data_IF_926359339074
#
_entry.id   IF_926359339074
#
_cell.length_a   1.000
_cell.length_b   1.000
_cell.length_c   1.000
_cell.angle_alpha   90.00
_cell.angle_beta   90.00
_cell.angle_gamma   90.00
#
_symmetry.space_group_name_H-M   'P 1'
#
loop_
_entity.id
_entity.type
_entity.pdbx_description
1 polymer ?
#
# COMPACT_ATOMS: atom_id res chain seq x y z
N UNK A 1 7.55 -20.03 12.04
CA UNK A 1 6.73 -20.71 11.00
C UNK A 1 7.92 -21.86 10.71
N UNK A 2 7.46 -22.56 10.01
CA UNK A 2 8.58 -23.89 9.33
C UNK A 2 8.52 -24.05 8.13
N UNK A 3 9.40 -23.98 7.07
CA UNK A 3 9.62 -24.17 6.12
C UNK A 3 9.11 -25.95 5.40
N UNK A 4 8.12 -26.18 4.82
CA UNK A 4 7.47 -27.62 4.87
C UNK A 4 7.54 -27.75 3.07
N UNK A 5 8.18 -27.67 2.10
CA UNK A 5 8.26 -27.69 0.62
C UNK A 5 7.72 -26.85 -0.09
N UNK A 6 7.03 -27.07 -1.23
CA UNK A 6 6.83 -26.46 -2.17
C UNK A 6 5.17 -25.66 -1.78
N UNK A 7 4.60 -24.63 -1.74
CA UNK A 7 3.46 -24.03 -1.53
C UNK A 7 2.91 -24.30 -2.37
N UNK A 8 1.49 -24.98 -2.28
CA UNK A 8 0.08 -25.56 -2.85
C UNK A 8 -1.25 -24.74 -2.48
N UNK A 9 -1.83 -24.71 -3.13
CA UNK A 9 -3.36 -24.01 -2.63
C UNK A 9 -4.04 -22.85 -3.55
N UNK A 10 -4.99 -22.64 -3.52
CA UNK A 10 -5.96 -21.42 -3.64
C UNK A 10 -6.19 -20.56 -2.36
N UNK A 11 -6.48 -19.27 -2.80
CA UNK A 11 -6.65 -17.93 -1.87
C UNK A 11 -7.12 -16.74 -2.97
N UNK A 12 -8.38 -16.55 -1.87
CA UNK A 12 -9.00 -15.15 -2.04
C UNK A 12 -8.30 -14.10 -1.68
N UNK A 13 -7.47 -13.24 -2.34
CA UNK A 13 -7.01 -12.11 -2.39
C UNK A 13 -7.72 -10.90 -1.68
N UNK A 14 -7.25 -10.56 -0.78
CA UNK A 14 -8.30 -9.29 0.30
C UNK A 14 -7.48 -7.93 -0.56
N UNK A 15 -8.90 -7.01 0.00
CA UNK A 15 -8.58 -5.90 -0.28
C UNK A 15 -7.73 -5.02 -0.28
N UNK A 16 -7.76 -3.96 -1.17
CA UNK A 16 -6.30 -3.28 -0.86
C UNK A 16 -6.42 -2.60 -0.01
N UNK A 17 -5.15 -2.18 0.48
CA UNK A 17 -4.85 -0.83 1.90
C UNK A 17 -4.59 0.33 1.10
N UNK A 18 -3.96 0.49 0.17
CA UNK A 18 -3.26 1.62 -0.57
C UNK A 18 -4.94 2.33 -1.33
N UNK A 19 -6.00 1.11 -1.72
CA UNK A 19 -7.22 1.52 -2.19
C UNK A 19 -7.76 2.14 -0.84
N UNK A 20 -7.72 1.66 -0.30
CA UNK A 20 -8.94 1.60 1.13
C UNK A 20 -8.92 2.92 1.81
N UNK A 21 -7.66 3.00 1.82
CA UNK A 21 -7.47 4.34 2.95
C UNK A 21 -7.74 5.77 2.43
N UNK A 22 -7.37 5.82 0.82
CA UNK A 22 -7.77 6.94 0.15
C UNK A 22 -9.61 7.29 0.18
N UNK A 23 -10.03 5.89 -0.04
CA UNK A 23 -11.43 6.12 -0.43
C UNK A 23 -12.14 6.01 1.06
N UNK A 24 -11.28 5.66 2.19
CA UNK A 24 -12.33 6.23 3.65
C UNK A 24 -11.91 7.64 3.47
N UNK A 25 -10.70 8.16 3.46
CA UNK A 25 -10.75 9.61 3.49
C UNK A 25 -11.71 10.13 2.28
N UNK A 26 -12.25 10.10 1.32
CA UNK A 26 -12.62 10.49 0.68
C UNK A 26 -14.20 10.52 0.84
N UNK A 27 -14.89 8.82 1.97
CA UNK A 27 -16.21 9.22 2.53
C UNK A 27 -16.38 10.51 3.34
N UNK A 28 -15.35 11.46 3.76
CA UNK A 28 -15.33 12.43 4.63
C UNK A 28 -15.90 13.62 3.56
N UNK A 29 -16.01 13.45 2.05
CA UNK A 29 -16.30 14.81 1.56
C UNK A 29 -17.93 14.97 1.11
N UNK A 30 -18.77 14.41 1.61
CA UNK A 30 -19.93 14.19 1.43
C UNK A 30 -20.74 13.95 3.19
N UNK A 31 -22.02 14.78 3.01
CA UNK A 31 -23.29 14.46 4.08
C UNK A 31 -23.68 13.43 4.01
N UNK A 32 -23.42 12.18 4.26
CA UNK A 32 -23.93 11.07 3.42
C UNK A 32 -23.49 9.47 4.06
N UNK A 33 -23.98 8.40 3.68
CA UNK A 33 -23.56 7.28 3.67
C UNK A 33 -22.47 6.46 2.61
N UNK A 34 -21.29 6.28 3.08
CA UNK A 34 -20.20 5.74 2.13
C UNK A 34 -20.01 3.90 2.51
N UNK A 35 -20.36 2.76 1.62
CA UNK A 35 -19.85 1.27 2.02
C UNK A 35 -18.71 1.04 1.25
N UNK A 36 -17.90 0.59 1.56
CA UNK A 36 -17.04 0.07 1.08
C UNK A 36 -16.83 -1.78 1.26
N UNK A 37 -17.15 -2.65 0.15
CA UNK A 37 -17.39 -4.05 0.47
C UNK A 37 -15.65 -4.15 0.20
N UNK A 38 -15.45 -5.57 0.18
CA UNK A 38 -14.37 -6.15 0.53
C UNK A 38 -12.76 -5.15 1.54
N UNK A 39 -13.43 -4.53 2.03
CA UNK A 39 -12.74 -3.47 2.46
C UNK A 39 -11.40 -4.50 4.27
N UNK A 40 -10.17 -4.36 3.76
CA UNK A 40 -9.32 -5.42 4.41
C UNK A 40 -9.30 -4.92 5.95
N UNK A 41 -9.58 -6.06 6.66
CA UNK A 41 -9.31 -6.15 8.41
C UNK A 41 -7.95 -6.04 8.61
N UNK A 42 -7.12 -4.74 8.45
CA UNK A 42 -5.78 -4.61 9.13
C UNK A 42 -5.57 -3.67 9.80
N UNK A 43 -4.39 -3.51 10.86
CA UNK A 43 -4.03 -2.38 11.27
C UNK A 43 -4.07 -1.33 11.19
N UNK A 44 -4.24 -0.57 9.99
CA UNK A 44 -4.10 0.71 8.87
C UNK A 44 -5.33 1.24 8.24
N UNK A 45 -5.79 0.38 8.48
CA UNK A 45 -7.81 0.61 8.15
C UNK A 45 -8.36 0.54 9.86
N UNK A 46 -7.87 -0.12 11.00
CA UNK A 46 -8.34 0.47 11.62
C UNK A 46 -7.90 1.57 12.74
N UNK A 47 -6.88 2.14 12.45
CA UNK A 47 -6.12 3.04 12.76
C UNK A 47 -7.02 4.26 11.96
N UNK A 48 -7.26 4.17 10.51
CA UNK A 48 -8.16 5.37 10.01
C UNK A 48 -9.15 5.27 10.26
N UNK A 49 -9.68 4.00 10.27
CA UNK A 49 -11.53 4.21 11.62
C UNK A 49 -11.37 4.87 12.66
N UNK A 50 -10.59 4.70 13.29
CA UNK A 50 -10.73 5.20 15.19
C UNK A 50 -10.54 6.91 14.53
N UNK A 51 -9.27 7.49 13.89
CA UNK A 51 -8.88 9.05 13.15
C UNK A 51 -10.68 9.63 12.59
N UNK A 52 -11.89 8.67 11.62
CA UNK A 52 -12.14 9.19 11.28
C UNK A 52 -13.78 8.94 12.50
N UNK A 53 -13.81 8.28 13.57
CA UNK A 53 -14.73 8.12 14.48
C UNK A 53 -14.29 9.43 15.27
N UNK A 54 -13.07 10.00 15.73
CA UNK A 54 -12.62 11.10 16.58
C UNK A 54 -13.35 11.89 16.03
N UNK A 55 -13.40 12.12 14.33
CA UNK A 55 -13.84 13.21 13.78
C UNK A 55 -15.50 12.99 13.46
N UNK A 56 -16.12 12.19 14.42
CA UNK A 56 -17.58 12.13 14.44
C UNK A 56 -18.29 11.21 13.61
N UNK A 57 -16.95 10.62 12.47
CA UNK A 57 -18.02 9.41 12.02
C UNK A 57 -18.54 8.26 12.78
N UNK A 58 -19.85 8.44 12.42
CA UNK A 58 -20.16 6.94 12.54
C UNK A 58 -19.69 5.26 11.56
N UNK A 59 -19.38 4.49 12.47
CA UNK A 59 -19.02 3.19 11.03
C UNK A 59 -19.36 2.01 11.73
N UNK A 60 -19.71 0.88 11.28
CA UNK A 60 -20.16 -0.50 11.46
C UNK A 60 -19.76 -1.05 10.33
N UNK A 61 -19.01 -2.47 10.91
CA UNK A 61 -18.73 -3.53 10.11
C UNK A 61 -19.47 -5.10 10.27
N UNK A 62 -19.59 -5.02 8.77
CA UNK A 62 -20.56 -6.72 8.60
C UNK A 62 -18.82 -7.25 7.62
N UNK A 63 -18.65 -8.07 8.27
CA UNK A 63 -18.03 -9.43 7.43
C UNK A 63 -16.54 -8.19 7.05
N UNK A 64 -16.38 -8.20 5.44
CA UNK A 64 -15.44 -7.32 4.80
C UNK A 64 -16.12 -5.92 4.74
N UNK A 65 -16.61 -5.56 4.83
CA UNK A 65 -18.46 -4.56 4.69
C UNK A 65 -17.89 -3.75 5.37
N UNK A 66 -17.06 -2.85 5.16
CA UNK A 66 -17.35 -1.21 6.05
C UNK A 66 -18.01 -0.09 5.57
N UNK A 67 -19.60 0.52 6.94
CA UNK A 67 -20.40 1.49 6.41
C UNK A 67 -19.92 2.53 7.51
N UNK A 68 -19.75 3.39 6.49
CA UNK A 68 -19.46 5.00 7.55
C UNK A 68 -19.99 5.95 7.22
N UNK A 69 -21.41 6.64 8.03
CA UNK A 69 -21.84 7.56 7.67
C UNK A 69 -21.01 9.10 8.33
N UNK A 70 -21.42 9.84 7.33
CA UNK A 70 -20.24 11.44 7.56
C UNK A 70 -21.62 12.24 7.96
N UNK A 71 -22.42 12.27 8.00
CA UNK A 71 -23.52 13.40 8.12
C UNK A 71 -23.56 14.10 9.02
N UNK A 72 -22.77 13.91 10.17
CA UNK A 72 -22.33 14.79 11.23
C UNK A 72 -20.52 14.70 11.49
N UNK A 73 -19.77 15.13 10.87
CA UNK A 73 -18.18 16.08 10.90
C UNK A 73 -17.96 16.93 12.02
N UNK A 74 -17.43 16.48 12.97
CA UNK A 74 -16.87 17.55 14.14
C UNK A 74 -15.25 18.10 13.59
N UNK A 75 -15.61 19.57 13.19
CA UNK A 75 -14.41 20.46 12.60
C UNK A 75 -13.16 20.47 13.69
N UNK A 76 -13.13 19.27 14.32
CA UNK A 76 -12.37 19.59 15.56
C UNK A 76 -10.61 18.91 14.89
N UNK A 77 -10.03 19.39 15.36
CA UNK A 77 -7.99 19.33 14.59
C UNK A 77 -8.41 17.40 14.77
N UNK A 78 -7.51 16.98 14.59
CA UNK A 78 -7.32 15.58 14.91
C UNK A 78 -6.22 15.53 15.59
N UNK A 79 -5.98 14.60 16.92
CA UNK A 79 -4.65 15.03 17.76
C UNK A 79 -3.33 13.99 16.57
N UNK A 80 -2.33 14.76 17.49
CA UNK A 80 -1.13 14.58 17.07
C UNK A 80 -0.52 13.26 17.34
N UNK A 81 -0.92 12.51 18.53
CA UNK A 81 -0.95 11.20 18.87
C UNK A 81 -1.44 9.94 17.52
N UNK A 82 -2.45 10.31 17.37
CA UNK A 82 -3.45 9.80 16.15
C UNK A 82 -2.67 9.46 14.91
N UNK A 83 -1.55 10.69 14.49
CA UNK A 83 -1.60 10.61 13.54
C UNK A 83 -0.41 10.62 13.06
N UNK A 84 0.86 10.34 14.50
CA UNK A 84 2.00 9.49 14.65
C UNK A 84 2.35 8.43 14.05
N UNK A 85 1.65 7.38 14.39
CA UNK A 85 1.21 5.67 14.02
C UNK A 85 1.00 5.45 12.28
N UNK A 86 0.27 6.68 11.98
CA UNK A 86 -0.15 6.50 10.37
C UNK A 86 0.42 7.36 9.13
N UNK A 87 0.53 7.23 8.38
CA UNK A 87 1.39 8.08 7.12
C UNK A 87 -0.09 8.59 6.51
N UNK A 88 -0.61 7.77 6.02
CA UNK A 88 -2.17 8.52 5.32
C UNK A 88 -2.96 8.98 6.18
N UNK A 89 -2.85 9.15 7.18
CA UNK A 89 -3.49 10.68 7.86
C UNK A 89 -3.43 11.50 7.39
N UNK A 90 -2.33 11.97 6.37
CA UNK A 90 -1.99 12.83 5.77
C UNK A 90 -3.32 13.18 4.67
N UNK A 91 -4.16 12.38 4.44
CA UNK A 91 -5.18 12.20 3.13
C UNK A 91 -6.19 13.12 3.47
N UNK A 92 -6.54 13.17 4.73
CA UNK A 92 -7.77 14.09 5.44
C UNK A 92 -7.28 15.31 5.38
N UNK A 93 -5.99 15.93 4.99
CA UNK A 93 -5.85 17.48 4.39
C UNK A 93 -6.93 17.67 3.87
N UNK A 94 -6.71 17.31 2.63
CA UNK A 94 -7.51 17.69 0.92
C UNK A 94 -9.08 17.42 1.21
N UNK A 95 -9.31 16.22 1.80
CA UNK A 95 -11.19 15.81 2.33
C UNK A 95 -11.51 17.08 3.38
N UNK A 96 -10.73 17.45 4.50
CA UNK A 96 -11.38 18.08 5.48
C UNK A 96 -11.58 19.88 4.81
N UNK A 97 -10.11 20.09 4.36
CA UNK A 97 -10.23 21.70 3.70
C UNK A 97 -11.48 21.79 2.59
N UNK A 98 -11.64 20.42 1.75
CA UNK A 98 -12.32 20.53 0.73
C UNK A 98 -14.40 20.42 1.47
N UNK A 99 -14.41 20.08 2.77
CA UNK A 99 -15.38 20.03 3.23
C UNK A 99 -15.77 20.94 4.24
N UNK A 100 -14.64 20.84 5.26
CA UNK A 100 -14.73 21.75 6.43
C UNK A 100 -13.83 23.14 6.47
N UNK A 101 -13.67 23.96 5.64
CA UNK A 101 -12.46 24.54 4.77
C UNK A 101 -11.69 24.70 5.77
N UNK A 102 -11.81 23.91 6.99
CA UNK A 102 -10.48 24.21 7.79
C UNK A 102 -9.93 22.56 8.09
N UNK A 103 -8.60 22.48 8.77
CA UNK A 103 -8.07 21.59 9.54
C UNK A 103 -6.86 21.86 10.54
N UNK A 104 -7.17 20.99 11.61
CA UNK A 104 -5.10 21.17 12.20
C UNK A 104 -5.31 19.40 12.21
N UNK A 105 -4.26 19.13 11.97
CA UNK A 105 -3.56 17.43 11.85
C UNK A 105 -2.32 17.75 12.22
N UNK A 106 -1.84 16.51 12.90
CA UNK A 106 -0.41 16.46 13.42
C UNK A 106 0.39 15.83 12.63
N UNK A 107 1.29 15.68 11.99
CA UNK A 107 2.60 15.50 11.62
C UNK A 107 2.34 14.51 11.35
N UNK A 108 2.01 13.47 10.19
CA UNK A 108 2.06 12.03 9.99
C UNK A 108 3.37 11.68 10.22
N UNK A 109 3.07 10.60 11.01
CA UNK A 109 4.18 9.52 11.35
C UNK A 109 5.27 9.02 10.45
N UNK A 110 6.44 8.96 10.68
CA UNK A 110 7.80 8.55 9.99
C UNK A 110 7.48 6.68 9.80
N UNK A 111 7.70 6.65 8.36
CA UNK A 111 8.01 5.32 8.39
C UNK A 111 9.56 4.85 8.03
N UNK A 112 10.25 3.80 8.50
CA UNK A 112 11.59 4.00 8.27
C UNK A 112 12.56 4.18 7.21
N UNK A 113 11.33 3.56 5.92
CA UNK A 113 12.01 3.53 5.00
C UNK A 113 12.78 4.76 3.94
N UNK A 114 12.56 5.79 4.99
CA UNK A 114 12.88 6.96 4.33
C UNK A 114 12.50 8.14 4.13
N UNK A 115 13.00 9.23 3.78
CA UNK A 115 12.44 10.75 3.93
C UNK A 115 11.24 10.88 2.89
N UNK A 116 9.77 11.15 3.93
CA UNK A 116 9.07 10.91 3.25
C UNK A 116 7.54 12.70 3.77
N UNK A 117 8.76 13.07 2.48
CA UNK A 117 7.89 14.94 3.40
C UNK A 117 6.56 14.75 2.12
N UNK A 118 6.21 16.23 3.52
CA UNK A 118 5.03 16.41 2.76
C UNK A 118 4.54 17.80 2.41
N UNK A 119 5.72 18.31 1.67
CA UNK A 119 5.76 19.16 0.97
C UNK A 119 4.48 19.55 -0.13
N UNK A 120 5.23 18.27 -1.03
CA UNK A 120 4.18 18.23 -2.24
C UNK A 120 2.16 18.24 -1.92
N UNK A 121 2.10 17.73 -0.88
CA UNK A 121 0.77 18.04 -0.28
C UNK A 121 0.62 19.61 -0.04
N UNK A 122 1.22 19.98 0.62
CA UNK A 122 0.92 21.09 1.36
C UNK A 122 1.17 22.21 0.14
N UNK A 123 1.79 21.85 -0.56
CA UNK A 123 1.94 23.06 -1.84
C UNK A 123 0.60 22.73 -2.93
N UNK A 124 0.16 21.72 -2.92
CA UNK A 124 -1.43 21.23 -3.59
C UNK A 124 -1.94 22.57 -2.96
N UNK A 125 -2.21 22.55 -2.05
CA UNK A 125 -3.35 23.16 -1.12
C UNK A 125 -3.24 24.45 -1.27
N UNK A 126 -1.86 25.28 -0.84
CA UNK A 126 -1.58 26.12 -0.77
C UNK A 126 -2.17 26.82 -2.10
N UNK A 127 -1.74 26.26 -3.87
CA UNK A 127 -2.34 26.55 -4.64
C UNK A 127 -3.45 26.90 -5.22
N UNK A 128 -4.18 25.71 -4.13
CA UNK A 128 -5.50 25.62 -4.40
C UNK A 128 -6.34 26.69 -3.50
N UNK A 129 -5.73 27.85 -2.74
CA UNK A 129 -6.16 28.92 -2.06
C UNK A 129 -6.17 28.70 -0.72
N UNK A 130 -5.55 27.57 0.00
CA UNK A 130 -6.05 27.13 0.76
C UNK A 130 -4.75 27.96 2.11
N UNK A 131 -4.97 28.64 3.02
CA UNK A 131 -3.35 29.20 3.91
C UNK A 131 -3.09 27.73 5.26
N UNK A 132 -2.06 27.71 4.99
CA UNK A 132 -1.27 26.88 5.28
C UNK A 132 -0.05 26.82 6.04
N UNK A 133 -0.15 27.22 7.59
CA UNK A 133 0.71 26.99 8.78
C UNK A 133 1.67 25.57 9.47
N UNK A 134 2.55 25.80 9.38
CA UNK A 134 3.05 24.48 9.62
C UNK A 134 3.95 25.25 11.36
N UNK A 135 3.63 24.28 11.98
CA UNK A 135 4.10 24.25 13.60
C UNK A 135 5.05 23.45 14.18
N UNK A 136 5.01 23.47 15.48
CA UNK A 136 5.90 22.31 16.04
C UNK A 136 5.19 21.18 16.19
N UNK A 137 5.15 19.84 15.11
CA UNK A 137 4.52 18.84 14.97
C UNK A 137 3.02 18.84 14.88
N UNK A 138 2.43 20.11 14.14
CA UNK A 138 1.02 20.07 13.58
C UNK A 138 1.20 21.09 12.17
N UNK A 139 0.26 20.63 11.38
CA UNK A 139 -0.42 21.44 10.06
C UNK A 139 -1.50 21.81 10.57
N UNK A 140 -1.61 23.19 10.20
CA UNK A 140 -3.09 23.39 10.27
C UNK A 140 -3.18 24.46 8.68
N UNK A 141 -4.69 24.43 7.89
CA UNK A 141 -5.22 24.64 7.20
C UNK A 141 -6.15 25.32 7.24
N UNK A 142 -6.38 26.45 6.53
CA UNK A 142 -8.09 26.98 6.33
C UNK A 142 -7.70 27.60 5.12
N UNK A 143 -9.41 27.64 4.68
CA UNK A 143 -9.44 28.10 3.16
C UNK A 143 -11.28 28.62 3.60
N UNK A 144 -11.48 29.71 3.91
CA UNK A 144 -12.87 30.56 4.45
C UNK A 144 -13.98 30.55 3.44
N UNK A 145 -13.49 30.88 2.40
CA UNK A 145 -13.89 30.89 0.86
C UNK A 145 -14.24 29.45 0.19
N UNK A 146 -13.75 28.59 0.58
CA UNK A 146 -13.86 27.22 0.05
C UNK A 146 -12.41 27.09 -1.08
N UNK A 147 -12.02 25.86 -1.57
CA UNK A 147 -10.82 25.41 -2.38
C UNK A 147 -11.30 26.00 -3.65
N UNK A 148 -10.30 26.99 -4.44
CA UNK A 148 -10.52 27.01 -5.84
C UNK A 148 -9.57 25.99 -6.79
N UNK A 149 -9.97 25.47 -7.96
CA UNK A 149 -9.45 24.95 -9.18
C UNK A 149 -7.96 25.85 -9.52
N UNK A 150 -7.38 24.56 -9.46
CA UNK A 150 -5.61 25.27 -9.82
C UNK A 150 -4.97 24.62 -10.98
N UNK A 151 -4.19 24.87 -11.37
CA UNK A 151 -3.30 24.18 -12.52
C UNK A 151 -2.11 23.43 -11.55
N UNK A 152 -2.26 22.52 -11.45
CA UNK A 152 -1.19 21.37 -10.31
C UNK A 152 -0.55 20.71 -10.65
N UNK A 153 1.15 20.90 -11.37
CA UNK A 153 2.16 20.16 -12.04
C UNK A 153 3.43 19.64 -10.05
N UNK A 154 3.09 18.32 -10.70
CA UNK A 154 3.85 17.96 -9.30
C UNK A 154 5.39 17.91 -9.71
N UNK A 155 6.25 18.15 -9.14
CA UNK A 155 7.72 17.50 -9.12
C UNK A 155 8.39 16.48 -9.63
N UNK A 156 7.49 15.71 -8.86
CA UNK A 156 7.69 13.92 -8.70
C UNK A 156 6.32 13.40 -8.51
N UNK A 157 6.34 12.89 -9.40
CA UNK A 157 5.21 11.86 -9.55
C UNK A 157 4.89 11.07 -8.00
N UNK A 158 3.93 11.46 -6.94
CA UNK A 158 3.87 11.37 -5.75
C UNK A 158 2.28 10.44 -5.92
N UNK A 159 2.20 9.57 -5.31
CA UNK A 159 1.07 8.48 -4.94
C UNK A 159 -0.20 9.25 -3.89
N UNK A 160 0.21 9.81 -2.91
CA UNK A 160 -0.35 10.43 -1.52
C UNK A 160 -0.67 12.17 -1.76
N UNK A 161 0.24 12.98 -2.58
CA UNK A 161 0.10 14.40 -3.03
C UNK A 161 -0.99 14.08 -4.09
N UNK A 162 -1.05 13.32 -5.24
CA UNK A 162 -2.42 12.79 -6.22
C UNK A 162 -3.25 12.66 -5.45
N UNK A 163 -3.58 12.08 -4.76
CA UNK A 163 -4.40 11.07 -3.97
C UNK A 163 -5.03 12.57 -3.28
N UNK A 164 -3.94 13.22 -2.59
CA UNK A 164 -4.73 14.80 -2.06
C UNK A 164 -5.43 15.53 -2.59
N UNK A 165 -4.61 15.85 -3.72
CA UNK A 165 -5.20 16.82 -5.00
C UNK A 165 -6.49 16.50 -4.91
N UNK A 166 -6.45 15.05 -5.49
CA UNK A 166 -8.01 14.41 -6.25
C UNK A 166 -9.14 14.72 -4.97
N UNK A 167 -8.85 14.68 -4.07
CA UNK A 167 -9.98 14.54 -2.58
C UNK A 167 -10.07 16.47 -2.36
N UNK A 168 -9.07 16.92 -2.62
CA UNK A 168 -9.63 18.55 -2.68
C UNK A 168 -10.08 18.84 -4.00
N UNK A 169 -9.36 18.72 -5.14
CA UNK A 169 -9.57 19.33 -6.53
C UNK A 169 -11.74 19.07 -6.61
N UNK A 170 -12.23 17.70 -6.30
CA UNK A 170 -13.64 17.41 -6.32
C UNK A 170 -15.03 18.25 -5.89
N UNK A 171 -13.97 18.90 -4.72
CA UNK A 171 -14.83 20.08 -3.96
C UNK A 171 -14.77 21.49 -4.28
N UNK A 172 -13.47 21.58 -5.27
CA UNK A 172 -13.21 23.31 -5.31
C UNK A 172 -13.92 24.11 -6.55
N UNK A 173 -13.83 24.93 -6.25
CA UNK A 173 -14.98 25.75 -7.72
C UNK A 173 -14.38 26.08 -8.63
N UNK A 174 -14.60 25.47 -9.49
CA UNK A 174 -13.81 26.04 -11.12
C UNK A 174 -13.30 24.56 -11.85
N UNK A 175 -12.63 24.42 -12.48
CA UNK A 175 -11.35 23.21 -12.85
C UNK A 175 -10.12 23.13 -12.03
N UNK A 176 -10.29 21.37 -11.88
CA UNK A 176 -8.45 21.56 -11.42
C UNK A 176 -7.79 20.69 -12.40
N UNK A 177 -6.97 20.93 -12.83
CA UNK A 177 -6.13 20.25 -13.80
C UNK A 177 -4.63 19.63 -13.22
N UNK A 178 -4.50 18.37 -12.96
CA UNK A 178 -2.84 18.05 -12.28
C UNK A 178 -2.22 17.22 -13.38
N UNK A 179 -1.31 17.78 -13.81
CA UNK A 179 -0.10 16.99 -14.59
C UNK A 179 1.27 16.47 -13.47
N UNK A 180 2.10 15.51 -14.12
CA UNK A 180 2.89 14.57 -13.13
C UNK A 180 2.54 13.99 -12.33
N UNK A 181 0.97 13.19 -12.22
CA UNK A 181 0.14 12.23 -11.31
C UNK A 181 1.22 11.22 -11.09
N UNK A 182 0.90 10.64 -10.32
CA UNK A 182 0.82 9.05 -9.83
C UNK A 182 -0.38 8.06 -10.89
N UNK A 183 0.07 7.42 -11.27
CA UNK A 183 -0.71 6.21 -12.26
C UNK A 183 -0.85 5.32 -11.77
N UNK A 184 -0.77 4.85 -10.58
CA UNK A 184 -0.69 3.56 -9.44
C UNK A 184 -1.88 3.05 -9.60
N UNK A 185 -2.44 2.04 -9.70
CA UNK A 185 -4.18 1.14 -9.59
C UNK A 185 -5.18 2.00 -9.18
N UNK A 186 -4.22 1.99 -7.51
CA UNK A 186 -4.66 2.32 -6.77
C UNK A 186 -5.76 4.13 -6.67
N UNK A 187 -4.82 5.03 -7.80
CA UNK A 187 -4.78 6.76 -7.85
C UNK A 187 -6.01 6.14 -9.08
N UNK A 188 -5.94 5.25 -9.86
CA UNK A 188 -7.19 4.95 -10.86
C UNK A 188 -8.95 4.44 -10.24
N UNK A 189 -8.58 3.61 -8.93
CA UNK A 189 -9.56 3.14 -7.95
C UNK A 189 -10.18 4.00 -7.32
N UNK A 190 -9.53 5.37 -6.52
CA UNK A 190 -9.69 6.61 -6.22
C UNK A 190 -10.60 7.24 -6.79
N UNK A 191 -9.71 7.65 -8.36
CA UNK A 191 -10.60 8.42 -9.26
C UNK A 191 -12.19 7.59 -9.72
N UNK A 192 -12.22 6.31 -10.47
CA UNK A 192 -13.62 5.51 -10.10
C UNK A 192 -14.65 5.97 -9.35
N UNK A 193 -13.99 5.68 -7.91
CA UNK A 193 -14.51 6.05 -6.50
C UNK A 193 -15.77 7.26 -6.38
N UNK A 194 -14.68 8.23 -6.76
CA UNK A 194 -15.24 9.81 -6.56
C UNK A 194 -16.13 9.90 -7.83
N UNK A 195 -15.93 9.13 -8.86
CA UNK A 195 -16.87 9.45 -10.01
C UNK A 195 -18.00 8.86 -9.77
N UNK A 196 -18.16 7.87 -8.84
CA UNK A 196 -19.15 7.09 -8.68
C UNK A 196 -20.40 7.59 -7.27
N UNK A 197 -19.19 8.50 -6.12
CA UNK A 197 -19.71 9.90 -5.88
C UNK A 197 -20.84 11.06 -6.40
N UNK A 198 -20.43 10.56 -8.18
CA UNK A 198 -20.88 11.85 -8.49
C UNK A 198 -20.01 13.13 -9.43
N UNK A 199 -18.91 13.18 -8.60
CA UNK A 199 -17.04 14.25 -9.09
C UNK A 199 -17.09 13.82 -11.43
N UNK A 200 -16.88 14.64 -11.57
CA UNK A 200 -16.43 14.60 -13.25
C UNK A 200 -14.85 14.88 -13.52
N UNK A 201 -14.09 13.85 -13.34
CA UNK A 201 -12.99 13.38 -13.56
C UNK A 201 -12.67 13.05 -14.96
N UNK A 202 -11.11 13.39 -15.50
CA UNK A 202 -10.92 12.70 -16.92
C UNK A 202 -9.44 12.37 -16.89
N UNK A 203 -9.02 11.53 -17.39
CA UNK A 203 -7.51 11.40 -17.99
C UNK A 203 -7.01 10.69 -16.94
N UNK A 204 -8.17 9.70 -15.90
CA UNK A 204 -7.66 8.06 -15.26
C UNK A 204 -6.89 7.50 -16.04
N UNK A 205 -5.67 7.24 -14.86
CA UNK A 205 -4.71 6.05 -15.56
C UNK A 205 -3.18 6.83 -16.67
N UNK A 206 -3.33 8.37 -16.58
CA UNK A 206 -2.27 8.86 -16.92
C UNK A 206 -1.61 9.71 -16.08
N UNK A 207 -0.50 10.14 -16.43
CA UNK A 207 0.12 11.30 -15.75
C UNK A 207 -0.70 12.97 -15.75
N UNK A 208 -1.67 12.98 -16.48
CA UNK A 208 -2.53 14.00 -16.55
C UNK A 208 -4.48 13.84 -16.32
N UNK A 209 -4.25 14.36 -14.78
CA UNK A 209 -6.13 13.92 -14.50
C UNK A 209 -6.42 15.77 -14.50
N UNK A 210 -7.59 15.78 -15.37
CA UNK A 210 -8.65 16.98 -14.98
C UNK A 210 -9.76 16.43 -14.00
N UNK A 211 -10.56 17.69 -13.41
CA UNK A 211 -11.66 17.25 -12.59
C UNK A 211 -12.21 18.76 -12.42
N UNK A 212 -13.65 18.77 -12.58
CA UNK A 212 -14.53 19.59 -12.00
C UNK A 212 -15.30 19.50 -10.98
N UNK A 213 -15.75 20.31 -9.95
CA UNK A 213 -16.65 20.06 -8.67
C UNK A 213 -17.88 19.48 -9.16
N UNK A 214 -18.25 18.67 -8.51
CA UNK A 214 -19.29 18.13 -8.30
C UNK A 214 -20.30 18.94 -8.01
N UNK A 215 -21.47 18.94 -8.33
CA UNK A 215 -22.74 19.54 -8.18
C UNK A 215 -23.37 19.05 -6.81
N UNK A 216 -23.43 17.94 -6.06
CA UNK A 216 -23.29 17.39 -5.14
C UNK A 216 -22.55 15.90 -5.07
N UNK A 217 -21.47 15.93 -4.11
CA UNK A 217 -21.34 14.38 -3.68
C UNK A 217 -22.54 13.20 -3.01
N UNK A 218 -22.78 12.55 -3.38
CA UNK A 218 -23.77 11.49 -3.27
C UNK A 218 -23.32 10.25 -2.48
N UNK A 219 -23.97 9.63 -2.10
CA UNK A 219 -24.03 8.19 -1.21
C UNK A 219 -23.45 7.08 -1.99
N UNK A 220 -22.31 6.36 -1.63
CA UNK A 220 -21.74 5.50 -2.01
C UNK A 220 -21.74 4.12 -1.83
N UNK A 221 -21.62 2.90 -2.72
CA UNK A 221 -21.70 1.35 -2.17
C UNK A 221 -20.39 0.96 -3.15
N UNK A 222 -19.37 0.81 -2.74
CA UNK A 222 -18.21 0.22 -3.83
C UNK A 222 -17.10 -0.94 -3.05
N UNK A 223 -17.19 -1.76 -4.01
CA UNK A 223 -16.11 -2.68 -4.15
C UNK A 223 -15.02 -2.22 -4.08
N UNK A 224 -13.79 -2.26 -2.90
CA UNK A 224 -12.72 -2.16 -2.63
C UNK A 224 -11.77 -2.71 -3.56
N UNK A 225 -10.89 -2.80 -5.05
CA UNK A 225 -9.96 -3.76 -5.11
C UNK A 225 -9.13 -4.83 -4.48
N UNK A 226 -8.76 -6.11 -5.36
CA UNK A 226 -7.90 -6.68 -4.34
C UNK A 226 -6.28 -6.13 -4.14
N UNK A 227 -5.54 -6.58 -3.51
CA UNK A 227 -4.30 -5.91 -3.31
C UNK A 227 -3.21 -6.68 -4.19
N UNK A 228 -3.09 -6.17 -4.72
CA UNK A 228 -2.10 -6.56 -5.84
C UNK A 228 -0.49 -6.70 -5.55
N UNK A 229 -0.34 -6.33 -4.18
CA UNK A 229 1.18 -6.04 -3.67
C UNK A 229 1.06 -7.39 -2.54
N UNK A 230 0.16 -7.58 -1.92
CA UNK A 230 -0.78 -9.33 -1.46
C UNK A 230 -0.78 -10.44 -2.20
N UNK A 231 -1.17 -10.35 -3.67
CA UNK A 231 -0.98 -11.05 -4.62
C UNK A 231 0.20 -11.10 -5.16
N UNK A 232 1.32 -10.35 -5.02
CA UNK A 232 2.47 -10.45 -6.05
C UNK A 232 3.22 -11.56 -4.17
N UNK A 233 2.85 -10.50 -3.23
CA UNK A 233 3.93 -11.56 -2.20
C UNK A 233 3.12 -13.23 -2.03
N UNK A 234 2.14 -13.40 -2.28
CA UNK A 234 1.95 -14.92 -2.45
C UNK A 234 2.48 -15.42 -3.49
N UNK A 235 2.79 -14.69 -5.04
CA UNK A 235 3.17 -15.25 -6.04
C UNK A 235 4.82 -15.48 -5.73
N UNK A 236 5.16 -14.71 -4.86
CA UNK A 236 6.97 -14.53 -4.65
C UNK A 236 6.96 -15.75 -3.42
N UNK A 237 6.09 -15.91 -2.92
CA UNK A 237 6.07 -16.81 -1.79
C UNK A 237 6.06 -18.12 -2.09
N UNK A 238 5.16 -18.85 -3.48
CA UNK A 238 5.14 -19.73 -4.06
C UNK A 238 6.84 -19.71 -4.72
N UNK A 239 7.03 -18.69 -5.50
CA UNK A 239 8.49 -18.70 -6.14
C UNK A 239 9.66 -19.07 -5.29
N UNK A 240 9.71 -18.49 -4.51
CA UNK A 240 10.45 -18.99 -3.23
C UNK A 240 10.44 -20.62 -2.65
N UNK A 241 9.60 -21.03 -2.67
CA UNK A 241 9.34 -22.36 -2.45
C UNK A 241 9.20 -23.43 -3.62
N UNK A 242 8.85 -22.83 -4.88
CA UNK A 242 8.70 -23.60 -5.95
C UNK A 242 7.28 -24.34 -6.46
N UNK A 243 6.83 -23.61 -5.46
CA UNK A 243 5.01 -24.00 -5.33
C UNK A 243 4.04 -23.75 -6.66
N UNK A 244 3.13 -24.09 -6.26
CA UNK A 244 1.97 -24.11 -7.70
C UNK A 244 0.39 -23.63 -6.38
N UNK A 245 -0.04 -22.28 -7.30
CA UNK A 245 -0.92 -21.44 -6.33
C UNK A 245 -1.85 -21.29 -7.47
N UNK A 246 -2.91 -20.51 -6.91
CA UNK A 246 -4.04 -20.32 -7.55
C UNK A 246 -4.54 -18.68 -6.50
N UNK A 247 -4.48 -17.70 -7.07
CA UNK A 247 -5.05 -16.19 -7.10
C UNK A 247 -5.99 -15.83 -7.32
N UNK A 248 -7.38 -15.88 -6.41
CA UNK A 248 -9.03 -15.45 -7.03
C UNK A 248 -8.96 -13.97 -6.80
N UNK A 249 -9.89 -12.96 -7.75
CA UNK A 249 -9.97 -12.11 -7.82
C UNK A 249 -8.73 -10.43 -7.98
N UNK A 250 -7.56 -11.34 -8.84
CA UNK A 250 -7.25 -10.19 -9.19
C UNK A 250 -7.05 -10.21 -10.44
N UNK A 251 -6.31 -8.97 -10.77
CA UNK A 251 -6.08 -8.19 -12.54
C UNK A 251 -4.81 -8.30 -12.59
N UNK A 252 -3.99 -9.37 -13.33
CA UNK A 252 -3.06 -9.71 -13.77
C UNK A 252 -2.69 -7.91 -14.58
N UNK A 253 -3.26 -7.49 -14.88
CA UNK A 253 -2.43 -6.04 -15.63
C UNK A 253 -2.25 -4.79 -14.65
N UNK A 254 -2.62 -4.82 -13.00
CA UNK A 254 -2.13 -4.32 -12.12
C UNK A 254 -0.94 -4.43 -11.52
N UNK A 255 -0.14 -5.72 -12.01
CA UNK A 255 0.87 -6.79 -11.42
C UNK A 255 1.78 -6.81 -12.36
N UNK A 256 1.80 -6.41 -13.60
CA UNK A 256 2.34 -6.62 -15.13
C UNK A 256 3.89 -6.82 -14.80
N UNK A 257 4.86 -5.39 -14.12
CA UNK A 257 6.01 -5.67 -13.79
C UNK A 257 6.41 -6.82 -12.97
N UNK A 258 5.70 -6.96 -11.87
CA UNK A 258 5.65 -7.79 -10.92
C UNK A 258 5.62 -9.36 -11.80
N UNK A 259 4.47 -9.39 -12.43
CA UNK A 259 4.58 -10.82 -13.13
C UNK A 259 5.69 -11.03 -14.27
N UNK A 260 6.15 -9.53 -14.93
CA UNK A 260 7.33 -9.84 -15.97
C UNK A 260 8.41 -10.56 -14.83
N UNK A 261 9.05 -10.19 -14.10
CA UNK A 261 9.81 -10.28 -13.05
C UNK A 261 10.06 -11.90 -12.76
N UNK A 262 8.57 -12.54 -12.14
CA UNK A 262 8.44 -13.36 -12.41
C UNK A 262 8.73 -14.50 -13.71
N UNK A 263 8.27 -14.55 -14.96
CA UNK A 263 8.72 -15.01 -16.01
C UNK A 263 10.26 -15.34 -16.27
N UNK A 264 10.49 -13.96 -16.06
CA UNK A 264 11.96 -13.97 -16.08
C UNK A 264 12.99 -14.93 -15.04
N UNK A 265 12.30 -14.79 -14.04
CA UNK A 265 13.00 -16.01 -13.08
C UNK A 265 12.58 -17.53 -13.65
N UNK A 266 11.85 -17.55 -14.32
CA UNK A 266 11.22 -19.02 -14.97
C UNK A 266 9.98 -19.22 -14.72
N UNK A 267 9.23 -19.13 -13.87
CA UNK A 267 7.64 -18.96 -13.28
C UNK A 267 6.90 -18.75 -14.16
N UNK A 268 5.82 -19.56 -14.39
CA UNK A 268 4.71 -19.53 -15.57
C UNK A 268 3.64 -19.26 -14.91
N UNK A 269 2.58 -18.44 -15.30
CA UNK A 269 1.23 -17.61 -15.04
C UNK A 269 -0.12 -17.86 -16.19
N UNK A 270 -0.84 -18.12 -15.98
CA UNK A 270 -2.52 -17.98 -16.92
C UNK A 270 -3.23 -17.58 -16.10
N UNK A 271 -4.38 -16.92 -16.85
CA UNK A 271 -5.85 -16.37 -15.96
C UNK A 271 -6.93 -17.59 -16.60
N UNK A 272 -7.23 -18.11 -15.87
CA UNK A 272 -8.51 -19.19 -15.99
C UNK A 272 -9.71 -18.58 -15.39
N UNK A 273 -10.46 -18.97 -15.62
CA UNK A 273 -11.97 -18.28 -14.90
C UNK A 273 -11.96 -17.14 -14.39
N UNK A 274 -11.47 -16.11 -14.84
CA UNK A 274 -11.04 -14.91 -13.07
C UNK A 274 -10.05 -15.69 -11.83
N UNK A 275 -9.40 -16.47 -12.05
CA UNK A 275 -8.43 -16.72 -11.32
C UNK A 275 -7.40 -16.76 -11.60
N UNK A 276 -5.42 -16.33 -11.33
CA UNK A 276 -4.74 -16.41 -11.39
C UNK A 276 -4.14 -17.70 -11.13
N UNK A 277 -3.67 -18.60 -11.91
CA UNK A 277 -2.23 -19.77 -11.38
C UNK A 277 -1.46 -19.23 -11.58
N UNK A 278 -1.08 -20.09 -10.76
CA UNK A 278 1.12 -19.81 -11.00
C UNK A 278 2.07 -21.07 -10.59
N UNK A 279 2.80 -21.14 -11.27
CA UNK A 279 3.83 -22.83 -11.21
C UNK A 279 5.19 -21.70 -11.15
N UNK A 280 5.95 -22.11 -10.44
CA UNK A 280 7.05 -21.95 -9.93
C UNK A 280 8.09 -22.93 -10.03
N UNK A 281 7.51 -24.28 -10.67
CA UNK A 281 8.41 -25.60 -10.42
C UNK A 281 9.85 -24.99 -11.57
N UNK A 282 9.86 -24.21 -12.08
CA UNK A 282 11.03 -23.95 -13.03
C UNK A 282 11.75 -22.48 -12.61
N UNK A 283 11.24 -22.00 -11.61
CA UNK A 283 12.25 -20.83 -11.32
C UNK A 283 13.85 -21.48 -11.00
N UNK A 284 14.18 -20.82 -11.66
CA UNK A 284 16.11 -21.13 -11.29
C UNK A 284 16.74 -19.77 -11.76
N UNK A 285 16.15 -18.87 -12.46
CA UNK A 285 17.33 -18.08 -13.60
C UNK A 285 17.22 -16.73 -12.81
N UNK A 286 18.57 -16.08 -12.83
CA UNK A 286 18.43 -14.99 -11.85
C UNK A 286 17.78 -13.64 -12.15
N UNK A 287 18.10 -12.81 -12.26
CA UNK A 287 17.85 -11.59 -12.91
C UNK A 287 18.71 -10.70 -12.93
N UNK A 288 19.06 -9.88 -14.06
CA UNK A 288 20.10 -9.07 -14.35
C UNK A 288 20.22 -8.02 -13.17
N UNK A 289 18.94 -7.16 -13.44
CA UNK A 289 19.28 -6.23 -12.88
C UNK A 289 17.01 -5.94 -12.68
N UNK A 290 17.04 -5.18 -11.76
CA UNK A 290 15.39 -4.46 -11.49
C UNK A 290 15.52 -3.65 -10.66
N UNK A 291 15.31 -2.35 -11.46
CA UNK A 291 14.84 -0.83 -10.56
C UNK A 291 13.44 -0.97 -10.07
N UNK A 292 13.44 -0.70 -9.30
CA UNK A 292 11.90 -0.04 -8.47
C UNK A 292 11.68 1.42 -9.46
N UNK A 293 10.83 1.77 -9.96
CA UNK A 293 9.95 3.25 -10.17
C UNK A 293 8.60 3.16 -9.81
N UNK A 294 8.24 4.51 -10.03
CA UNK A 294 7.00 4.85 -10.31
C UNK A 294 5.88 3.92 -11.73
N UNK A 295 4.58 3.38 -10.82
CA UNK A 295 3.80 3.09 -12.13
C UNK A 295 4.08 3.40 -13.31
N UNK A 296 4.09 2.11 -14.31
CA UNK A 296 4.02 0.98 -14.24
C UNK A 296 5.20 -0.25 -13.99
N UNK A 297 6.17 0.61 -13.79
CA UNK A 297 7.43 0.22 -13.26
C UNK A 297 7.29 -0.95 -11.86
N UNK A 298 8.27 -1.25 -11.76
CA UNK A 298 8.40 -2.19 -10.71
C UNK A 298 7.82 -1.71 -9.22
N UNK A 299 7.42 -2.33 -8.51
CA UNK A 299 6.91 -1.34 -7.12
C UNK A 299 8.21 -1.60 -6.26
N UNK A 300 8.18 -0.48 -5.54
CA UNK A 300 9.10 -0.26 -3.70
C UNK A 300 8.34 -1.19 -3.51
N UNK A 301 7.17 -1.85 -2.62
CA UNK A 301 6.43 -2.82 -1.86
C UNK A 301 6.90 -3.91 -2.31
N UNK A 302 7.42 -4.30 -3.76
CA UNK A 302 7.98 -5.72 -3.95
C UNK A 302 9.39 -5.65 -3.45
N UNK A 303 9.59 -4.62 -3.41
CA UNK A 303 11.77 -4.83 -3.22
C UNK A 303 12.21 -5.75 -2.72
N UNK A 304 11.65 -5.64 -1.27
CA UNK A 304 12.28 -6.73 -0.35
C UNK A 304 12.06 -8.12 -0.34
N UNK A 305 10.69 -8.37 -1.14
CA UNK A 305 9.90 -9.65 -1.02
C UNK A 305 10.79 -10.51 -2.23
N UNK A 306 10.98 -9.51 -3.05
CA UNK A 306 11.87 -9.52 -4.77
C UNK A 306 12.80 -10.36 -4.04
N UNK A 307 13.70 -9.54 -3.23
CA UNK A 307 15.03 -9.95 -2.40
C UNK A 307 15.10 -11.19 -1.84
N UNK A 308 14.26 -11.62 -1.29
CA UNK A 308 13.88 -12.63 -0.20
C UNK A 308 14.21 -14.20 -1.34
N UNK A 309 13.32 -13.94 -2.65
CA UNK A 309 13.41 -14.77 -3.78
C UNK A 309 14.49 -15.11 -4.22
N UNK A 310 14.96 -13.98 -4.11
CA UNK A 310 16.22 -13.89 -5.49
C UNK A 310 17.47 -15.10 -4.38
N UNK A 311 17.39 -14.49 -3.62
CA UNK A 311 18.33 -15.52 -2.41
C UNK A 311 18.11 -16.92 -2.82
N UNK A 312 17.01 -17.43 -3.20
CA UNK A 312 16.77 -19.05 -3.35
C UNK A 312 17.09 -19.31 -4.64
N UNK A 313 17.23 -18.29 -5.94
CA UNK A 313 17.67 -18.67 -7.23
C UNK A 313 18.97 -18.62 -7.41
N UNK A 314 19.62 -19.44 -7.86
CA UNK A 314 21.00 -19.72 -8.46
C UNK A 314 21.17 -18.63 -9.25
N UNK A 315 22.75 -18.05 -8.89
CA UNK A 315 23.60 -16.91 -9.73
C UNK A 315 23.53 -15.91 -8.90
N UNK A 316 24.15 -14.79 -9.77
CA UNK A 316 23.68 -12.96 -9.14
C UNK A 316 22.73 -12.39 -9.92
N UNK A 317 22.15 -11.40 -8.78
CA UNK A 317 20.92 -10.85 -9.12
C UNK A 317 20.96 -9.40 -8.94
N UNK A 318 20.39 -8.41 -9.46
CA UNK A 318 20.68 -6.66 -8.82
C UNK A 318 19.35 -6.29 -8.78
N UNK A 319 18.75 -5.85 -7.43
CA UNK A 319 18.37 -4.86 -7.52
C UNK A 319 18.64 -2.85 -7.16
N UNK A 320 17.57 -1.91 -7.82
CA UNK A 320 18.16 -0.81 -7.55
C UNK A 320 16.87 -0.37 -6.97
N UNK A 321 16.89 0.50 -5.94
CA UNK A 321 15.89 1.15 -5.23
C UNK A 321 16.40 2.71 -5.46
N UNK A 322 15.04 2.94 -6.18
CA UNK A 322 15.23 4.50 -6.74
C UNK A 322 14.01 5.69 -5.70
N UNK A 323 13.66 4.56 -5.22
CA UNK A 323 12.04 5.36 -3.89
C UNK A 323 12.44 5.49 -2.97
N UNK A 324 12.76 4.40 -2.62
CA UNK A 324 13.29 5.21 -0.75
C UNK A 324 14.82 4.76 -0.37
N UNK A 325 15.47 5.44 0.64
CA UNK A 325 16.88 5.43 0.66
C UNK A 325 16.94 4.53 1.39
N UNK A 326 16.38 3.87 1.77
CA UNK A 326 16.92 2.82 3.12
C UNK A 326 15.63 1.55 3.17
N UNK A 327 15.08 0.77 2.08
CA UNK A 327 14.59 -0.21 1.73
C UNK A 327 15.35 -1.34 2.21
N UNK A 328 17.28 -1.10 2.24
CA UNK A 328 17.86 -2.44 2.50
C UNK A 328 17.96 -2.44 3.35
N UNK A 329 17.13 -1.86 5.30
CA UNK A 329 17.41 -2.56 6.19
C UNK A 329 17.18 -3.77 6.20
N UNK A 330 16.22 -4.59 5.42
CA UNK A 330 16.34 -5.68 5.81
C UNK A 330 17.48 -7.18 5.89
N UNK A 331 18.49 -6.55 4.70
CA UNK A 331 19.63 -7.30 4.54
C UNK A 331 20.12 -7.92 5.72
N UNK A 332 20.37 -7.12 6.69
CA UNK A 332 20.83 -7.71 8.17
C UNK A 332 20.16 -9.07 8.73
N UNK A 333 18.73 -8.88 8.63
CA UNK A 333 17.64 -9.94 8.97
C UNK A 333 17.74 -10.97 7.92
N UNK A 334 18.15 -11.09 6.87
CA UNK A 334 18.31 -11.65 5.41
C UNK A 334 19.47 -12.44 5.88
N UNK A 335 20.30 -11.98 6.23
CA UNK A 335 21.74 -12.43 6.22
C UNK A 335 22.21 -13.46 7.57
N UNK A 336 21.52 -13.34 9.16
CA UNK A 336 21.07 -14.10 10.17
C UNK A 336 20.16 -15.44 9.49
N UNK A 337 19.92 -15.47 8.33
CA UNK A 337 19.05 -16.85 7.44
C UNK A 337 20.10 -17.43 6.77
N UNK A 338 21.51 -17.23 6.75
CA UNK A 338 22.42 -17.43 5.67
C UNK A 338 22.19 -16.53 3.73
N UNK A 339 21.50 -15.51 4.21
CA UNK A 339 21.36 -14.71 2.96
C UNK A 339 23.18 -13.98 2.56
N UNK A 340 23.28 -13.87 1.07
CA UNK A 340 24.00 -12.78 0.64
C UNK A 340 24.12 -11.88 0.12
N UNK A 341 24.01 -10.69 0.61
CA UNK A 341 23.39 -9.25 -0.28
C UNK A 341 24.68 -8.54 0.16
N UNK A 342 25.10 -7.60 -0.80
CA UNK A 342 26.34 -6.83 -0.97
C UNK A 342 25.20 -5.54 -1.20
N UNK A 343 25.45 -4.05 0.18
CA UNK A 343 24.34 -3.01 -0.62
C UNK A 343 25.53 -1.87 -1.09
N UNK A 344 25.61 -0.95 -1.69
CA UNK A 344 26.11 -0.25 -2.48
C UNK A 344 25.37 1.00 -2.71
N UNK A 345 25.23 2.03 -1.31
CA UNK A 345 24.13 3.27 -1.89
C UNK A 345 22.87 2.72 -2.62
N UNK A 346 22.60 3.02 -3.35
CA UNK A 346 20.85 2.38 -3.91
C UNK A 346 20.83 1.12 -4.63
N UNK A 347 22.20 0.09 -4.40
CA UNK A 347 21.99 -0.82 -5.30
C UNK A 347 22.35 -2.35 -4.72
N UNK A 348 21.82 -3.59 -4.25
CA UNK A 348 21.78 -4.67 -3.65
C UNK A 348 22.10 -5.57 -4.86
N UNK A 349 23.21 -6.18 -4.13
CA UNK A 349 23.95 -7.37 -5.38
C UNK A 349 23.58 -8.11 -4.82
N UNK A 350 22.54 -9.69 -5.03
CA UNK A 350 22.07 -11.00 -4.40
C UNK A 350 23.10 -12.19 -4.70
N UNK A 351 23.35 -12.63 -3.73
CA UNK A 351 23.97 -13.81 -4.25
C UNK A 351 23.27 -15.05 -4.01
N UNK A 352 22.56 -15.39 -5.19
CA UNK A 352 21.61 -16.44 -4.13
C UNK A 352 21.70 -17.92 -4.87
N UNK A 353 20.57 -19.43 -4.29
CA UNK A 353 20.70 -20.67 -4.70
C UNK A 353 21.70 -21.57 -3.48
N UNK A 354 21.57 -20.54 -2.55
CA UNK A 354 21.90 -21.45 -1.08
C UNK A 354 20.77 -21.51 -0.71
N UNK A 355 20.94 -22.84 0.13
CA UNK A 355 19.75 -22.97 1.14
C UNK A 355 19.43 -21.97 2.46
N UNK A 356 18.74 -21.35 2.77
CA UNK A 356 18.23 -20.66 3.60
C UNK A 356 18.32 -21.57 5.19
N UNK A 357 18.50 -20.90 6.22
CA UNK A 357 18.53 -21.85 7.33
C UNK A 357 17.20 -21.09 8.44
N UNK A 358 16.68 -21.12 9.22
CA UNK A 358 15.78 -20.91 9.70
C UNK A 358 16.33 -20.19 11.39
N UNK A 359 15.87 -18.85 11.25
CA UNK A 359 16.57 -17.89 12.49
C UNK A 359 15.42 -16.80 13.19
N UNK A 360 15.80 -16.60 14.16
CA UNK A 360 14.46 -15.46 14.73
C UNK A 360 15.51 -14.32 14.46
N UNK A 361 14.54 -13.37 13.65
CA UNK A 361 15.15 -12.24 12.52
C UNK A 361 13.70 -11.33 12.98
N UNK A 362 13.77 -9.69 12.82
CA UNK A 362 12.78 -8.90 13.16
C UNK A 362 12.50 -8.23 12.42
N UNK A 363 11.06 -7.99 11.89
CA UNK A 363 9.96 -6.84 11.52
C UNK A 363 10.48 -5.52 11.73
N UNK A 364 10.93 -4.65 10.86
CA UNK A 364 11.10 -3.63 11.49
C UNK A 364 10.05 -2.41 10.03
N UNK A 365 9.24 -2.91 9.06
CA UNK A 365 8.47 -1.99 8.49
C UNK A 365 7.72 -3.34 7.68
N UNK A 366 6.47 -3.13 6.76
CA UNK A 366 5.59 -4.15 6.66
C UNK A 366 6.29 -4.86 5.51
N UNK A 367 7.03 -4.21 4.23
CA UNK A 367 7.35 -5.23 3.41
C UNK A 367 8.59 -5.90 3.91
N UNK A 368 9.03 -5.23 4.49
CA UNK A 368 10.66 -6.44 4.97
C UNK A 368 10.32 -7.32 5.93
N UNK A 369 9.17 -7.04 6.64
CA UNK A 369 8.64 -7.96 7.39
C UNK A 369 7.50 -9.03 6.61
N UNK A 370 7.38 -8.80 6.03
CA UNK A 370 6.51 -10.13 5.02
C UNK A 370 7.82 -10.72 4.10
N UNK A 371 8.50 -10.14 3.54
CA UNK A 371 10.00 -10.41 3.03
C UNK A 371 10.34 -11.31 3.71
N UNK A 372 10.68 -11.38 5.25
CA UNK A 372 11.00 -12.06 5.98
C UNK A 372 9.96 -13.41 6.79
N UNK A 373 8.72 -13.38 6.29
CA UNK A 373 8.32 -14.50 6.30
C UNK A 373 8.28 -15.46 4.74
N UNK A 374 8.52 -14.59 3.38
CA UNK A 374 8.79 -15.51 2.20
C UNK A 374 9.95 -16.10 2.50
N UNK A 375 11.28 -15.35 3.03
CA UNK A 375 12.37 -16.19 3.23
C UNK A 375 12.19 -17.28 4.21
N UNK A 376 11.76 -17.10 5.65
CA UNK A 376 11.49 -18.51 6.31
C UNK A 376 10.52 -19.85 5.97
N UNK A 377 9.26 -19.23 5.24
CA UNK A 377 8.41 -20.59 4.43
C UNK A 377 9.77 -21.01 3.12
N UNK A 378 10.79 -20.51 2.62
CA UNK A 378 12.07 -21.52 2.15
C UNK A 378 13.10 -21.76 2.81
N UNK A 379 13.31 -21.65 4.03
CA UNK A 379 14.42 -22.11 5.19
C UNK A 379 14.26 -23.27 5.76
N UNK A 380 15.01 -24.08 5.44
CA UNK A 380 15.71 -25.22 6.42
C UNK A 380 15.40 -25.37 7.85
N UNK A 381 14.36 -25.62 8.85
CA UNK A 381 14.10 -25.62 9.97
C UNK A 381 13.13 -24.74 10.31
N UNK A 382 13.19 -24.12 11.72
CA UNK A 382 12.26 -23.14 12.11
C UNK A 382 12.74 -21.67 12.07
N UNK A 383 11.61 -21.01 11.78
CA UNK A 383 12.05 -19.20 11.22
C UNK A 383 11.05 -18.61 12.58
N UNK A 384 10.79 -17.20 13.27
CA UNK A 384 10.75 -16.56 14.28
C UNK A 384 11.05 -15.28 13.69
N UNK A 385 9.81 -14.60 13.14
CA UNK A 385 9.77 -13.35 12.95
C UNK A 385 9.30 -12.27 14.22
N UNK A 386 10.13 -11.58 14.68
CA UNK A 386 9.52 -10.71 16.10
C UNK A 386 8.87 -9.49 15.02
N UNK A 387 8.28 -8.98 15.86
CA UNK A 387 7.30 -7.91 15.95
C UNK A 387 6.69 -7.98 14.51
N UNK A 388 5.64 -9.03 14.61
CA UNK A 388 4.52 -9.45 13.69
C UNK A 388 3.55 -8.24 13.38
N UNK A 389 3.39 -7.45 14.21
CA UNK A 389 2.47 -6.21 14.13
C UNK A 389 2.79 -5.35 12.97
N UNK A 390 3.82 -5.15 12.60
CA UNK A 390 4.59 -4.71 11.40
C UNK A 390 3.80 -5.25 10.23
N UNK A 391 3.15 -6.78 9.93
CA UNK A 391 2.98 -7.15 9.04
C UNK A 391 1.27 -7.10 8.87
N UNK A 392 1.03 -6.67 10.10
CA UNK A 392 -0.45 -6.60 10.29
C UNK A 392 -1.24 -5.49 9.59
N UNK A 393 -0.23 -4.41 9.79
CA UNK A 393 -0.25 -3.34 8.72
C UNK A 393 -1.32 -3.18 7.69
N UNK A 394 -0.48 -4.19 7.10
CA UNK A 394 -0.98 -4.09 5.52
C UNK A 394 -1.89 -5.60 4.89
N UNK A 395 -1.50 -7.11 5.82
CA UNK A 395 -1.60 -8.76 5.38
C UNK A 395 -2.63 -8.73 6.71
N UNK A 396 -3.67 -9.13 6.45
CA UNK A 396 -5.04 -10.06 7.31
C UNK A 396 -4.79 -11.11 7.40
N UNK A 397 -4.61 -11.34 8.59
CA UNK A 397 -3.86 -13.22 9.42
C UNK A 397 -3.46 -13.71 8.61
N UNK A 398 -1.74 -13.06 8.33
CA UNK A 398 -1.15 -13.38 7.18
C UNK A 398 -0.44 -14.93 7.93
N UNK A 399 -0.86 -15.49 8.91
CA UNK A 399 -0.79 -17.31 9.36
C UNK A 399 -1.99 -17.74 8.60
N UNK A 400 -3.25 -17.41 8.53
CA UNK A 400 -4.45 -17.89 7.72
C UNK A 400 -4.17 -17.94 5.81
N UNK A 401 -3.76 -16.49 5.92
CA UNK A 401 -3.17 -16.21 4.17
C UNK A 401 -2.55 -17.12 3.86
N UNK A 402 -1.08 -17.23 4.32
CA UNK A 402 -0.05 -18.47 4.10
C UNK A 402 -0.57 -19.78 4.08
N UNK A 403 -1.31 -20.18 5.02
CA UNK A 403 -2.11 -21.44 5.50
C UNK A 403 -2.77 -22.04 4.42
N UNK A 404 -3.56 -21.02 4.41
CA UNK A 404 -4.36 -21.96 2.70
C UNK A 404 -3.53 -22.18 1.41
N UNK A 405 -2.47 -21.56 1.56
CA UNK A 405 -1.06 -22.12 0.37
C UNK A 405 -0.47 -23.27 1.30
N UNK A 406 -0.53 -23.90 2.32
CA UNK A 406 0.10 -24.52 2.29
C UNK A 406 0.93 -24.82 3.50
N UNK A 407 1.67 -23.26 4.42
CA UNK A 407 2.48 -23.15 4.96
C UNK A 407 2.27 -23.22 6.50
N UNK A 408 3.01 -23.28 7.28
CA UNK A 408 3.07 -23.83 8.51
C UNK A 408 3.10 -22.87 9.49
N UNK A 409 2.13 -21.62 9.80
CA UNK A 409 2.78 -20.64 10.47
C UNK A 409 1.81 -20.52 11.43
N UNK A 410 2.48 -19.89 13.09
CA UNK A 410 1.56 -19.85 13.94
C UNK A 410 2.28 -18.73 14.36
N UNK A 411 1.33 -17.46 15.14
CA UNK A 411 1.15 -16.28 15.51
C UNK A 411 1.39 -16.44 17.16
N UNK A 412 2.27 -15.79 17.65
CA UNK A 412 2.20 -16.21 19.34
C UNK A 412 2.75 -14.89 19.28
N UNK A 413 1.17 -14.45 20.75
CA UNK A 413 1.81 -13.68 21.30
C UNK A 413 2.67 -13.71 22.68
N UNK A 414 3.43 -12.36 22.60
CA UNK A 414 4.28 -12.37 23.64
C UNK A 414 3.53 -11.80 24.90
N UNK A 415 4.04 -13.16 25.97
CA UNK A 415 3.29 -12.83 27.24
C UNK A 415 4.81 -11.75 27.53
N UNK A 416 4.49 -10.68 28.17
CA UNK A 416 5.54 -9.85 28.62
C UNK A 416 5.97 -10.57 30.22
N UNK A 417 7.10 -10.67 30.31
CA UNK A 417 7.33 -11.48 31.43
C UNK A 417 8.27 -10.37 32.51
#
# INVERSE_FOLDING_TARGET
MRGNGPLEGEVKVQGSKNAALPMMAAAVLHEGVTVLHNCPRIADVFEMEAILQSLGVKTAWKDHTLMMDCKKIRESGIPGEETRTMRSSILLLGSMLGRCKRIRIGYPGGCTIGARPVNLHLEAMKKMGAEIRETEGEICGECPEGLSGAHIRFQISSVGATENALLAGVTARGETLLENCAREPEIQHLCCFLQAMGAEIRGIGTGKIWMRRAAALRDVEYTVPSDRIVAGTCLYAAAATRGQISLKDVDPREMRSVLTVYEKMGGQWEMRSGTLRANAAGIRFPVEKVSTMPYPGFPTDMQSILMAVLLTVPGESRIEETIFEKRFQIVEELEKMGGRVTVSGRQAVISGGRQLTGAAVCARELRGGAALVVAGLSAQGESVVKHAEYIERGYEHPDQLFGQLGAVIRIREQVEK
#
